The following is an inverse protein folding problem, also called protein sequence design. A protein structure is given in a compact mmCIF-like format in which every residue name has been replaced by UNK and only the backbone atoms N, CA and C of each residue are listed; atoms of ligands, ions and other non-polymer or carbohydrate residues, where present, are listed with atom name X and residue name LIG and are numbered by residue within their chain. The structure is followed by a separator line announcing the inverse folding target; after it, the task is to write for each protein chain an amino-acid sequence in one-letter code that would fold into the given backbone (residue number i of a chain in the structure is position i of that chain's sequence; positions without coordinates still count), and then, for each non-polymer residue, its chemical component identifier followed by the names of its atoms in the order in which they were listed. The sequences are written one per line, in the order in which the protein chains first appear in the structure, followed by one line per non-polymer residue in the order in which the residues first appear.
data_IF_957542876730
#
_entry.id   IF_957542876730
#
_cell.length_a   1.000
_cell.length_b   1.000
_cell.length_c   1.000
_cell.angle_alpha   90.00
_cell.angle_beta   90.00
_cell.angle_gamma   90.00
#
_symmetry.space_group_name_H-M   'P 1'
#
loop_
_entity.id
_entity.type
_entity.pdbx_description
1 polymer ?
#
# COMPACT_ATOMS: atom_id res chain seq x y z
N UNK A 1 31.81 0.82 -0.98
CA UNK A 1 31.29 1.90 -0.04
C UNK A 1 29.79 1.79 0.29
N UNK A 2 29.57 1.87 1.32
CA UNK A 2 28.24 1.82 2.02
C UNK A 2 27.15 2.75 1.40
N UNK A 3 27.34 3.81 1.04
CA UNK A 3 26.25 4.41 -0.28
C UNK A 3 25.48 3.74 -0.83
N UNK A 4 25.89 2.27 -1.41
CA UNK A 4 25.22 1.92 -2.40
C UNK A 4 23.80 0.73 -1.73
N UNK A 5 23.97 0.31 -0.46
CA UNK A 5 22.91 -0.72 0.39
C UNK A 5 21.79 -0.29 0.47
N UNK A 6 21.76 1.17 0.27
CA UNK A 6 20.16 1.70 0.36
C UNK A 6 19.04 2.09 -1.04
N UNK A 7 19.80 1.11 -1.69
CA UNK A 7 19.07 1.18 -3.42
C UNK A 7 18.91 0.21 -3.79
N UNK A 8 18.78 -0.97 -2.85
CA UNK A 8 18.54 -2.38 -3.48
C UNK A 8 17.19 -2.78 -2.97
N UNK A 9 16.44 -2.94 -4.09
CA UNK A 9 14.53 -3.33 -4.15
C UNK A 9 14.66 -5.05 -3.71
N UNK A 10 15.12 -5.82 -3.88
CA UNK A 10 15.33 -7.15 -3.50
C UNK A 10 16.74 -7.96 -3.22
N UNK A 11 16.67 -8.80 -2.27
CA UNK A 11 17.64 -9.61 -1.96
C UNK A 11 17.26 -11.01 -2.30
N UNK A 12 18.37 -11.33 -2.79
CA UNK A 12 18.34 -13.50 -2.80
C UNK A 12 19.79 -13.88 -2.44
N UNK A 13 19.28 -14.67 -1.31
CA UNK A 13 20.30 -15.16 -0.57
C UNK A 13 19.85 -17.06 -0.97
N UNK A 14 21.07 -17.91 -0.82
CA UNK A 14 21.53 -18.84 -0.43
C UNK A 14 21.11 -19.24 0.69
N UNK A 15 20.88 -20.50 1.30
CA UNK A 15 20.56 -21.15 2.47
C UNK A 15 22.02 -21.65 2.27
N UNK A 16 22.64 -22.10 1.78
CA UNK A 16 24.02 -23.03 1.94
C UNK A 16 25.34 -21.80 1.09
N UNK A 17 25.70 -21.30 2.23
CA UNK A 17 26.66 -20.22 1.89
C UNK A 17 28.27 -20.31 3.09
N UNK A 18 29.14 -20.29 2.87
CA UNK A 18 30.55 -21.06 3.56
C UNK A 18 30.97 -20.41 4.54
N UNK A 19 30.48 -19.41 4.96
CA UNK A 19 30.45 -18.47 6.36
C UNK A 19 29.29 -18.43 7.45
N UNK A 20 28.35 -18.02 6.63
CA UNK A 20 27.52 -17.85 7.31
C UNK A 20 26.26 -18.58 6.57
N UNK A 21 25.55 -18.62 7.15
CA UNK A 21 23.91 -19.41 6.63
C UNK A 21 23.10 -18.49 6.18
N UNK A 22 21.94 -18.70 5.25
CA UNK A 22 21.28 -17.60 4.19
C UNK A 22 20.73 -17.26 5.93
N UNK A 23 20.08 -18.18 6.37
CA UNK A 23 19.05 -17.99 7.94
C UNK A 23 19.79 -16.62 8.74
N UNK A 24 21.02 -16.93 9.17
CA UNK A 24 21.77 -16.11 9.90
C UNK A 24 21.72 -14.24 9.11
N UNK A 25 22.27 -14.39 7.78
CA UNK A 25 22.23 -13.09 6.88
C UNK A 25 21.05 -12.43 6.63
N UNK A 26 19.48 -13.63 6.95
CA UNK A 26 18.25 -13.03 6.93
C UNK A 26 17.64 -12.33 7.79
N UNK A 27 18.64 -12.86 9.22
CA UNK A 27 18.17 -12.60 10.80
C UNK A 27 18.33 -11.10 10.99
N UNK A 28 19.88 -10.70 10.29
CA UNK A 28 21.01 -9.34 10.36
C UNK A 28 19.75 -8.48 9.38
N UNK A 29 19.28 -8.67 8.05
CA UNK A 29 18.92 -7.73 7.77
C UNK A 29 17.73 -7.41 8.26
N UNK A 30 16.83 -8.29 8.71
CA UNK A 30 15.57 -7.87 9.18
C UNK A 30 15.46 -6.97 10.45
N UNK A 31 16.56 -7.29 11.02
CA UNK A 31 16.91 -5.93 12.48
C UNK A 31 16.86 -4.15 11.99
N UNK A 32 17.44 -4.23 10.64
CA UNK A 32 16.97 -3.15 10.00
C UNK A 32 16.36 -2.91 8.71
N UNK A 33 16.22 -3.38 7.73
CA UNK A 33 15.18 -3.50 6.48
C UNK A 33 14.42 -4.33 6.33
N UNK A 34 13.04 -3.84 5.94
CA UNK A 34 12.57 -4.59 5.05
C UNK A 34 12.24 -5.10 3.60
N UNK A 35 13.44 -4.70 2.88
CA UNK A 35 13.68 -5.30 1.56
C UNK A 35 13.03 -6.46 1.75
N UNK A 36 12.65 -6.77 0.51
CA UNK A 36 12.26 -8.10 -0.15
C UNK A 36 13.51 -9.11 -0.38
N UNK A 37 12.88 -10.80 0.08
CA UNK A 37 14.29 -11.71 0.36
C UNK A 37 13.90 -12.83 -0.47
N UNK A 38 14.23 -13.34 -1.29
CA UNK A 38 14.13 -14.53 -2.08
C UNK A 38 15.25 -15.40 -1.57
N UNK A 39 14.70 -16.70 -0.84
CA UNK A 39 15.57 -17.73 -0.31
C UNK A 39 15.85 -18.59 -1.06
N UNK A 40 17.11 -19.12 -1.34
CA UNK A 40 17.31 -20.21 -2.21
C UNK A 40 17.43 -21.26 -1.26
N UNK A 41 17.30 -22.70 -1.83
CA UNK A 41 17.32 -23.79 -0.57
C UNK A 41 17.94 -24.92 -1.59
N UNK A 42 18.07 -26.14 -1.34
CA UNK A 42 18.42 -27.68 -1.28
C UNK A 42 17.47 -28.35 -1.04
N UNK A 43 16.69 -28.02 -0.08
CA UNK A 43 15.39 -28.55 0.68
C UNK A 43 14.51 -28.39 0.97
N UNK A 44 13.18 -28.86 0.00
CA UNK A 44 11.63 -28.43 0.34
C UNK A 44 11.38 -28.85 1.50
N UNK A 45 11.66 -29.08 2.55
CA UNK A 45 11.25 -29.38 3.97
C UNK A 45 10.28 -27.84 4.74
N UNK A 46 9.20 -28.83 4.71
CA UNK A 46 8.47 -27.94 5.48
C UNK A 46 8.80 -27.08 6.38
N UNK A 47 9.26 -27.47 7.29
CA UNK A 47 10.22 -26.88 8.57
C UNK A 47 11.11 -25.95 7.88
N UNK A 48 11.80 -26.08 6.67
CA UNK A 48 12.52 -24.67 7.11
C UNK A 48 11.96 -23.85 5.89
N UNK A 49 10.82 -24.06 5.65
CA UNK A 49 9.88 -23.12 5.05
C UNK A 49 9.31 -22.50 5.51
N UNK A 50 8.45 -22.79 7.08
CA UNK A 50 7.90 -22.35 7.74
C UNK A 50 9.06 -21.54 8.95
N UNK A 51 10.15 -21.61 8.68
CA UNK A 51 11.25 -20.85 9.54
C UNK A 51 11.35 -19.86 8.94
N UNK A 52 11.70 -19.92 7.54
CA UNK A 52 11.57 -18.97 6.39
C UNK A 52 10.68 -17.77 6.86
N UNK A 53 9.13 -18.04 6.68
CA UNK A 53 8.32 -17.15 7.06
C UNK A 53 8.25 -16.61 8.70
N UNK A 54 8.57 -17.40 9.19
CA UNK A 54 8.92 -16.96 10.66
C UNK A 54 10.01 -15.84 10.83
N UNK A 55 10.96 -15.77 10.15
CA UNK A 55 12.38 -15.13 10.15
C UNK A 55 11.93 -14.02 8.88
N UNK A 56 10.32 -13.87 7.94
CA UNK A 56 10.26 -12.56 7.39
C UNK A 56 10.86 -12.80 6.01
N UNK A 57 10.96 -14.00 5.04
CA UNK A 57 11.21 -14.24 4.18
C UNK A 57 10.28 -14.03 3.07
N UNK A 58 9.94 -13.55 2.33
CA UNK A 58 9.07 -13.63 1.55
C UNK A 58 8.58 -14.05 0.27
N UNK A 59 9.88 -14.91 -0.32
CA UNK A 59 9.62 -16.23 -1.65
C UNK A 59 10.85 -17.45 -0.49
N UNK A 60 10.50 -18.24 -1.57
CA UNK A 60 11.06 -19.68 -1.21
C UNK A 60 11.28 -20.34 -2.38
N UNK A 61 12.36 -20.54 -3.21
CA UNK A 61 12.83 -21.24 -4.39
C UNK A 61 13.86 -22.43 -4.20
N UNK A 62 13.14 -23.81 -4.50
CA UNK A 62 13.97 -24.94 -4.36
C UNK A 62 14.75 -25.10 -5.06
N UNK A 63 16.10 -25.78 -4.92
CA UNK A 63 17.16 -26.32 -6.44
C UNK A 63 16.47 -27.85 -6.01
N UNK A 64 16.80 -27.88 -7.46
CA UNK A 64 17.51 -27.62 -8.85
C UNK A 64 16.51 -26.10 -9.15
N UNK A 65 16.18 -25.15 -9.49
CA UNK A 65 15.37 -24.25 -10.28
C UNK A 65 15.49 -24.11 -11.55
N UNK A 66 14.45 -23.86 -12.30
CA UNK A 66 14.75 -22.83 -13.74
C UNK A 66 14.93 -21.34 -13.45
N UNK A 67 15.48 -20.50 -14.47
CA UNK A 67 16.31 -19.69 -14.36
C UNK A 67 15.00 -18.78 -14.35
N UNK A 68 14.34 -19.26 -15.07
CA UNK A 68 12.79 -18.10 -16.07
C UNK A 68 11.71 -18.17 -14.67
N UNK A 69 11.66 -19.10 -13.56
CA UNK A 69 11.15 -19.48 -12.37
C UNK A 69 11.39 -18.49 -11.52
N UNK A 70 12.86 -18.43 -11.40
CA UNK A 70 13.78 -17.46 -10.29
C UNK A 70 13.43 -15.48 -10.75
N UNK A 71 13.49 -15.33 -12.31
CA UNK A 71 12.95 -14.06 -12.68
C UNK A 71 11.46 -14.06 -12.49
N UNK A 72 10.47 -15.07 -13.21
CA UNK A 72 8.95 -14.38 -12.59
C UNK A 72 8.85 -14.11 -11.23
N UNK A 73 9.87 -14.62 -10.56
CA UNK A 73 9.14 -14.85 -9.03
C UNK A 73 9.68 -13.52 -8.59
N UNK A 74 11.15 -12.62 -8.77
CA UNK A 74 11.46 -11.59 -8.50
C UNK A 74 10.71 -10.11 -9.34
N UNK A 75 10.18 -10.58 -10.62
CA UNK A 75 9.49 -9.42 -11.31
C UNK A 75 8.17 -9.58 -10.25
N UNK A 76 7.72 -10.52 -10.13
CA UNK A 76 5.89 -10.49 -9.10
C UNK A 76 6.50 -9.51 -8.07
N UNK A 77 7.50 -10.15 -7.15
CA UNK A 77 7.84 -9.02 -5.70
C UNK A 77 7.88 -7.70 -6.18
N UNK A 78 8.62 -7.57 -7.10
CA UNK A 78 9.07 -5.98 -7.90
C UNK A 78 7.82 -5.64 -8.18
N UNK A 79 6.60 -6.14 -8.32
CA UNK A 79 5.30 -4.95 -9.27
C UNK A 79 4.87 -5.28 -7.77
N UNK A 80 4.70 -5.91 -6.58
CA UNK A 80 4.47 -5.28 -5.59
C UNK A 80 4.62 -4.83 -4.33
N UNK A 81 6.19 -4.67 -4.90
CA UNK A 81 6.89 -3.28 -3.93
C UNK A 81 6.55 -1.54 -4.66
N UNK A 82 6.83 -2.05 -5.78
CA UNK A 82 6.17 -0.97 -7.05
C UNK A 82 4.82 -0.33 -6.80
N UNK A 83 3.89 -1.29 -6.60
CA UNK A 83 2.76 -1.05 -6.39
C UNK A 83 2.17 -0.72 -4.98
N UNK A 84 3.29 -1.06 -3.72
CA UNK A 84 2.52 -0.02 -2.82
C UNK A 84 3.33 1.15 -2.36
N UNK A 85 4.51 1.64 -3.78
CA UNK A 85 4.90 3.06 -4.32
C UNK A 85 4.33 3.88 -4.93
N UNK A 86 3.58 3.04 -5.68
CA UNK A 86 2.26 3.55 -6.41
C UNK A 86 0.85 3.68 -5.89
N UNK A 87 0.98 3.08 -4.45
CA UNK A 87 -0.71 3.97 -3.81
C UNK A 87 -0.74 4.57 -3.01
N UNK A 88 0.37 5.87 -3.43
CA UNK A 88 0.48 7.14 -2.81
C UNK A 88 -0.08 8.02 -4.08
N UNK A 89 -1.34 8.60 -3.68
CA UNK A 89 -1.89 9.55 -4.70
C UNK A 89 -1.61 11.16 -4.08
N UNK A 90 -1.41 11.88 -4.97
CA UNK A 90 -1.17 13.51 -4.56
C UNK A 90 -2.15 14.27 -5.91
N UNK A 91 -2.53 15.24 -4.53
CA UNK A 91 -3.09 16.23 -5.64
C UNK A 91 -3.47 17.66 -4.71
N UNK A 92 -3.15 18.42 -4.89
CA UNK A 92 -3.39 19.81 -4.61
C UNK A 92 -2.91 19.78 -2.86
N UNK A 93 -1.40 19.46 -2.72
CA UNK A 93 -0.79 19.52 -1.53
C UNK A 93 -1.14 18.53 -0.64
N UNK A 94 -2.38 17.55 -1.07
CA UNK A 94 -3.14 16.18 -0.39
C UNK A 94 -2.01 15.34 -1.03
N UNK A 95 -1.28 14.48 -0.25
CA UNK A 95 -0.64 13.21 0.33
C UNK A 95 -1.41 12.11 0.28
N UNK A 96 -2.09 10.73 0.18
CA UNK A 96 -2.66 9.88 0.14
C UNK A 96 -1.79 8.34 0.14
N UNK A 97 -1.41 7.93 1.33
CA UNK A 97 -0.92 6.82 1.20
C UNK A 97 -2.03 5.30 1.08
N UNK A 98 -2.12 4.82 0.47
CA UNK A 98 -3.17 3.62 0.95
C UNK A 98 -2.17 2.50 1.44
N UNK A 99 -1.69 2.07 1.16
CA UNK A 99 -0.48 0.70 1.93
C UNK A 99 -0.42 1.38 3.72
N UNK A 100 0.20 2.80 3.64
CA UNK A 100 0.00 3.18 5.01
C UNK A 100 -1.50 3.52 5.94
N UNK A 101 -2.39 3.96 5.35
CA UNK A 101 -3.20 4.48 5.41
C UNK A 101 -3.80 5.62 5.93
N UNK A 102 -2.49 6.57 5.52
CA UNK A 102 -2.43 7.90 5.94
C UNK A 102 -2.62 9.30 5.13
N UNK A 103 -2.62 10.03 5.76
CA UNK A 103 -3.24 11.42 4.72
C UNK A 103 -2.11 12.72 5.51
N UNK A 104 -1.22 13.20 4.33
CA UNK A 104 -0.67 14.79 4.55
C UNK A 104 -1.30 15.45 4.03
N UNK A 105 -1.55 16.31 4.54
CA UNK A 105 -1.15 17.96 3.93
C UNK A 105 -0.31 18.64 4.08
N UNK A 106 0.49 19.06 3.17
CA UNK A 106 1.62 20.15 2.47
C UNK A 106 2.82 19.07 3.41
N UNK A 107 2.71 18.36 4.35
CA UNK A 107 4.20 17.42 4.63
C UNK A 107 3.21 17.06 6.05
N UNK A 108 2.39 17.84 6.74
CA UNK A 108 1.63 17.01 8.04
C UNK A 108 0.73 16.23 8.36
N UNK A 109 0.74 15.03 8.95
CA UNK A 109 0.16 14.10 9.02
C UNK A 109 -1.47 14.79 9.67
N UNK A 110 -2.07 14.31 8.88
CA UNK A 110 -3.90 14.56 9.10
C UNK A 110 -4.37 13.10 9.64
N UNK A 111 -4.94 13.00 11.11
CA UNK A 111 -6.10 12.29 11.59
C UNK A 111 -7.62 12.24 11.04
N UNK A 112 -7.67 11.48 9.89
CA UNK A 112 -9.07 11.15 9.85
C UNK A 112 -9.51 9.04 10.08
N UNK A 113 -11.07 9.26 10.10
CA UNK A 113 -11.49 7.91 10.72
C UNK A 113 -11.57 6.97 9.41
N UNK A 114 -11.48 6.02 9.77
CA UNK A 114 -11.40 5.02 8.51
C UNK A 114 -12.51 4.96 7.25
N UNK A 115 -13.83 5.36 7.12
CA UNK A 115 -14.62 6.34 6.69
C UNK A 115 -14.43 7.58 5.81
N UNK A 116 -14.03 8.46 6.47
CA UNK A 116 -13.03 9.52 6.19
C UNK A 116 -12.30 9.42 5.49
N UNK A 117 -11.19 8.44 5.60
CA UNK A 117 -10.20 8.32 4.69
C UNK A 117 -10.55 7.65 3.29
N UNK A 118 -11.23 6.75 3.09
CA UNK A 118 -12.21 5.82 2.09
C UNK A 118 -13.12 6.68 1.21
N UNK A 119 -13.35 7.76 2.42
CA UNK A 119 -14.35 8.78 1.35
C UNK A 119 -13.15 9.61 0.36
N UNK A 120 -12.49 9.91 1.48
CA UNK A 120 -11.38 10.90 0.69
C UNK A 120 -10.58 9.92 -0.41
N UNK A 121 -10.22 8.93 -0.42
CA UNK A 121 -9.69 7.47 -1.23
C UNK A 121 -10.29 7.96 -3.08
N UNK A 122 -12.13 7.65 -2.63
CA UNK A 122 -12.49 7.31 -3.55
C UNK A 122 -12.80 8.94 -4.18
N UNK A 123 -12.94 9.90 -3.61
CA UNK A 123 -12.66 11.23 -4.26
C UNK A 123 -11.20 11.50 -5.05
N UNK A 124 -10.61 11.11 -4.78
CA UNK A 124 -8.82 11.78 -5.07
C UNK A 124 -8.98 10.21 -6.38
N UNK A 125 -9.66 9.19 -6.23
CA UNK A 125 -9.19 8.66 -7.48
C UNK A 125 -10.68 8.79 -8.82
N UNK A 126 -11.24 9.37 -8.50
CA UNK A 126 -12.44 10.25 -9.00
C UNK A 126 -12.03 11.37 -9.25
N UNK A 127 -11.13 11.63 -9.57
CA UNK A 127 -11.34 13.67 -9.70
C UNK A 127 -11.66 13.66 -11.12
N UNK A 128 -12.10 15.05 -10.88
CA UNK A 128 -12.72 16.02 -11.93
C UNK A 128 -14.32 15.35 -12.53
N UNK A 129 -14.61 14.17 -11.40
CA UNK A 129 -15.56 13.46 -12.29
C UNK A 129 -17.21 13.72 -10.94
N UNK A 130 -17.95 14.25 -11.37
CA UNK A 130 -19.37 14.40 -10.72
C UNK A 130 -20.15 13.11 -10.12
N UNK A 131 -19.81 13.05 -8.64
CA UNK A 131 -20.30 11.96 -8.11
C UNK A 131 -21.73 12.30 -7.21
N UNK A 132 -22.51 10.96 -7.46
CA UNK A 132 -23.88 11.35 -7.01
C UNK A 132 -23.93 10.85 -5.51
N UNK A 133 -24.59 10.65 -4.55
CA UNK A 133 -24.71 10.57 -3.11
C UNK A 133 -24.89 9.25 -2.85
N UNK A 134 -26.03 8.45 -3.94
CA UNK A 134 -25.81 6.92 -3.94
C UNK A 134 -24.71 6.65 -4.82
N UNK A 135 -23.80 7.22 -5.55
CA UNK A 135 -22.62 6.54 -6.04
C UNK A 135 -21.63 6.58 -4.99
N UNK A 136 -22.03 7.31 -4.30
CA UNK A 136 -20.55 7.82 -3.45
C UNK A 136 -20.74 6.41 -1.94
N UNK A 137 -22.37 6.45 -1.81
CA UNK A 137 -22.63 5.66 -0.93
C UNK A 137 -22.42 3.79 -1.27
N UNK A 138 -23.00 3.47 -2.17
CA UNK A 138 -22.59 2.33 -2.64
C UNK A 138 -21.06 2.26 -2.66
N UNK A 139 -20.21 2.44 -3.40
CA UNK A 139 -18.96 2.55 -3.24
C UNK A 139 -17.93 2.96 -1.76
N UNK A 140 -18.38 3.06 -1.46
CA UNK A 140 -17.61 3.58 0.00
C UNK A 140 -18.02 3.12 1.02
N UNK A 141 -19.75 2.69 1.47
CA UNK A 141 -20.28 2.08 2.33
C UNK A 141 -21.04 0.36 1.94
N UNK A 142 -20.37 -0.41 0.46
CA UNK A 142 -21.11 -1.22 0.66
C UNK A 142 -22.28 -1.61 0.66
N UNK A 143 -22.72 -2.19 -0.70
CA UNK A 143 -24.02 -2.25 -0.80
C UNK A 143 -25.49 -2.65 -0.23
N UNK A 144 -25.11 -3.62 1.50
CA UNK A 144 -25.66 -3.60 2.50
C UNK A 144 -26.11 -2.66 3.49
N UNK A 145 -25.80 -1.27 3.36
CA UNK A 145 -26.11 0.03 3.77
C UNK A 145 -26.94 0.28 3.46
N UNK A 146 -28.31 0.45 4.54
CA UNK A 146 -29.78 1.03 4.21
C UNK A 146 -30.06 2.33 4.82
N UNK A 147 -28.65 3.19 5.09
CA UNK A 147 -29.07 4.38 5.40
C UNK A 147 -29.22 5.21 4.02
N UNK A 148 -30.02 6.05 4.66
CA UNK A 148 -30.47 8.00 3.51
C UNK A 148 -29.09 7.75 3.26
N UNK A 149 -29.11 8.28 1.78
CA UNK A 149 -27.65 9.04 0.83
C UNK A 149 -27.86 10.31 1.77
N UNK A 150 -28.36 11.30 1.95
CA UNK A 150 -28.50 12.35 2.99
C UNK A 150 -27.36 12.14 4.03
N UNK A 151 -26.88 11.21 4.65
CA UNK A 151 -25.98 10.84 5.17
C UNK A 151 -24.36 11.60 5.11
N UNK A 152 -24.35 10.49 3.69
CA UNK A 152 -23.11 11.59 3.12
C UNK A 152 -22.91 12.75 3.22
N UNK A 153 -23.52 13.69 3.18
CA UNK A 153 -23.47 15.12 3.50
C UNK A 153 -22.99 15.45 5.00
N UNK A 154 -23.02 14.72 5.83
CA UNK A 154 -22.46 14.91 6.99
C UNK A 154 -21.20 13.89 7.14
N UNK A 155 -20.60 13.21 6.47
CA UNK A 155 -19.46 12.44 6.20
C UNK A 155 -18.15 14.00 5.34
N UNK A 156 -19.29 13.68 4.54
CA UNK A 156 -18.66 15.42 3.63
C UNK A 156 -17.88 16.49 4.15
N UNK A 157 -19.09 17.00 5.15
CA UNK A 157 -18.68 18.61 6.03
C UNK A 157 -17.54 17.83 7.40
N UNK A 158 -17.53 16.34 7.90
CA UNK A 158 -16.83 16.40 8.43
C UNK A 158 -14.87 16.11 7.80
N UNK A 159 -15.18 15.29 6.31
CA UNK A 159 -13.96 15.44 6.05
C UNK A 159 -13.42 16.71 5.19
N UNK A 160 -14.10 17.76 5.00
CA UNK A 160 -14.00 18.92 4.34
C UNK A 160 -13.45 19.76 5.94
N UNK A 161 -13.53 19.75 6.80
CA UNK A 161 -13.14 20.00 7.86
C UNK A 161 -11.45 19.38 8.61
N UNK A 162 -11.62 18.73 8.58
CA UNK A 162 -10.79 17.53 9.01
C UNK A 162 -9.39 18.38 8.22
N UNK A 163 -9.78 18.51 6.16
CA UNK A 163 -8.96 18.99 5.16
C UNK A 163 -8.39 20.58 5.36
N UNK A 164 -9.14 21.52 6.27
CA UNK A 164 -8.71 22.57 6.15
C UNK A 164 -9.17 23.35 4.96
N UNK A 165 -8.11 24.24 4.34
CA UNK A 165 -8.30 24.88 3.36
C UNK A 165 -8.27 24.02 2.38
N UNK A 166 -7.94 22.31 2.46
CA UNK A 166 -7.60 21.67 1.06
C UNK A 166 -9.90 20.96 0.99
N UNK A 167 -10.38 21.45 1.82
CA UNK A 167 -11.87 21.12 1.85
C UNK A 167 -12.49 21.47 0.66
N UNK A 168 -11.87 22.93 0.28
CA UNK A 168 -12.74 23.79 -0.67
C UNK A 168 -12.14 22.63 -2.11
N UNK A 169 -11.70 21.52 -2.07
CA UNK A 169 -11.32 20.93 -3.58
C UNK A 169 -12.66 19.79 -3.42
N UNK A 170 -13.54 19.77 -2.59
CA UNK A 170 -14.40 18.60 -2.63
C UNK A 170 -15.36 19.67 -2.59
N UNK A 171 -15.89 19.94 -4.01
CA UNK A 171 -17.06 20.81 -4.50
C UNK A 171 -18.64 19.96 -4.22
N UNK A 172 -19.83 21.14 -3.98
CA UNK A 172 -20.44 20.24 -4.05
C UNK A 172 -21.35 20.91 -5.63
N UNK A 173 -21.61 19.57 -5.69
CA UNK A 173 -22.20 19.64 -7.21
C UNK A 173 -24.08 19.80 -7.07
N UNK A 174 -24.91 21.12 -7.10
CA UNK A 174 -26.31 21.10 -6.74
C UNK A 174 -27.35 20.28 -6.84
N UNK A 175 -28.08 19.72 -6.36
CA UNK A 175 -29.07 18.61 -7.36
C UNK A 175 -28.51 17.64 -7.59
N UNK A 176 -26.90 16.88 -7.38
CA UNK A 176 -26.56 15.27 -7.76
C UNK A 176 -25.23 14.95 -6.66
N UNK A 177 -24.52 15.52 -6.18
CA UNK A 177 -24.10 15.34 -4.99
C UNK A 177 -22.65 16.23 -5.10
N UNK A 178 -21.36 15.60 -4.97
CA UNK A 178 -20.02 16.01 -5.36
C UNK A 178 -18.79 15.61 -6.48
N UNK A 179 -17.88 16.98 -6.41
CA UNK A 179 -16.92 16.72 -7.21
C UNK A 179 -15.65 16.95 -6.52
N UNK A 180 -14.42 16.56 -6.71
CA UNK A 180 -13.03 16.15 -6.38
C UNK A 180 -12.41 17.07 -7.27
N UNK A 181 -11.86 18.60 -6.96
CA UNK A 181 -11.62 18.99 -8.29
C UNK A 181 -10.16 20.09 -7.62
N UNK A 182 -9.12 20.11 -8.07
CA UNK A 182 -7.94 20.86 -7.13
C UNK A 182 -7.77 22.38 -8.32
#
# INVERSE_FOLDING_TARGET
GLGDVYKRQLIILDVMMPKMDGWEVCREIRQYSQVPIIMLTAKSDEKDELLGFDLGVDEYISKPFSPKILVARVEAILRRTNALEDDVMEAGGISLNRAAHEVRINGELVELSYKEFELLTYFMDNQGVALSRERILNNVWNYDYFGDARTIDTHVKKLRSKLGDKGEYIKTIWGMGYKFEV
#
